data_IF_316409708856
#
_entry.id   IF_316409708856
#
_cell.length_a   1.000
_cell.length_b   1.000
_cell.length_c   1.000
_cell.angle_alpha   90.00
_cell.angle_beta   90.00
_cell.angle_gamma   90.00
#
_symmetry.space_group_name_H-M   'P 1'
#
loop_
_entity.id
_entity.type
_entity.pdbx_description
1 polymer ?
#
# COMPACT_ATOMS: atom_id res chain seq x y z
N UNK A 1 -16.69 25.07 -11.14
CA UNK A 1 -18.29 25.49 -10.56
C UNK A 1 -18.06 24.63 -9.35
N UNK A 2 -18.51 24.99 -7.87
CA UNK A 2 -18.96 23.98 -7.16
C UNK A 2 -20.18 24.29 -6.34
N UNK A 3 -20.98 22.71 -6.91
CA UNK A 3 -22.40 22.71 -6.65
C UNK A 3 -22.37 22.04 -5.13
N UNK A 4 -22.51 22.55 -4.18
CA UNK A 4 -22.74 22.20 -2.53
C UNK A 4 -24.21 22.47 -2.07
N UNK A 5 -24.92 22.42 -3.20
CA UNK A 5 -26.55 22.79 -3.00
C UNK A 5 -27.62 22.84 -3.64
N UNK A 6 -27.54 21.83 -4.92
CA UNK A 6 -28.31 21.50 -6.02
C UNK A 6 -28.98 20.51 -5.45
N UNK A 7 -30.08 20.26 -5.86
CA UNK A 7 -31.36 19.23 -5.65
C UNK A 7 -30.62 17.83 -6.63
N UNK A 8 -31.06 16.74 -5.78
CA UNK A 8 -30.36 15.51 -5.89
C UNK A 8 -30.34 15.48 -7.63
N UNK A 9 -31.46 15.39 -8.11
CA UNK A 9 -32.52 15.65 -9.53
C UNK A 9 -31.50 16.23 -10.70
N UNK A 10 -30.85 17.49 -9.89
CA UNK A 10 -29.97 18.39 -11.13
C UNK A 10 -28.45 17.72 -10.87
N UNK A 11 -27.86 17.18 -10.01
CA UNK A 11 -27.01 16.51 -9.90
C UNK A 11 -26.74 15.57 -10.88
N UNK A 12 -28.02 14.03 -10.18
CA UNK A 12 -28.07 13.18 -11.89
C UNK A 12 -27.86 13.68 -12.66
N UNK A 13 -28.30 14.40 -13.31
CA UNK A 13 -28.96 15.09 -14.72
C UNK A 13 -27.32 15.61 -15.20
N UNK A 14 -26.45 16.32 -14.45
CA UNK A 14 -25.39 16.64 -14.85
C UNK A 14 -23.91 15.61 -14.68
N UNK A 15 -24.52 15.00 -14.16
CA UNK A 15 -23.17 13.77 -13.85
C UNK A 15 -22.95 12.88 -14.52
N UNK A 16 -23.72 12.73 -15.64
CA UNK A 16 -23.25 11.99 -17.18
C UNK A 16 -22.34 12.95 -17.73
N UNK A 17 -22.60 14.28 -18.00
CA UNK A 17 -21.88 15.67 -18.69
C UNK A 17 -20.38 15.02 -18.03
N UNK A 18 -19.85 15.15 -17.06
CA UNK A 18 -18.62 14.96 -16.20
C UNK A 18 -17.73 13.51 -16.40
N UNK A 19 -18.51 13.08 -17.13
CA UNK A 19 -18.21 11.21 -17.26
C UNK A 19 -17.60 11.20 -18.78
N UNK A 20 -15.86 10.26 -18.96
CA UNK A 20 -15.35 10.25 -20.47
C UNK A 20 -15.14 8.42 -20.30
N UNK A 21 -15.24 8.03 -21.42
CA UNK A 21 -14.61 6.50 -21.70
C UNK A 21 -16.05 5.94 -20.55
N UNK A 22 -15.06 4.45 -20.82
CA UNK A 22 -15.62 3.28 -19.75
C UNK A 22 -16.99 3.74 -19.08
N UNK A 23 -16.49 5.05 -18.12
CA UNK A 23 -17.64 5.40 -17.04
C UNK A 23 -18.90 6.18 -17.44
N UNK A 24 -18.40 6.81 -18.77
CA UNK A 24 -20.13 7.40 -19.58
C UNK A 24 -20.44 6.18 -20.30
N UNK A 25 -20.16 5.06 -20.30
CA UNK A 25 -20.35 3.34 -21.00
C UNK A 25 -21.39 3.24 -20.31
N UNK A 26 -20.78 2.72 -18.86
CA UNK A 26 -21.45 2.37 -17.33
C UNK A 26 -22.58 3.19 -17.08
N UNK A 27 -22.77 4.47 -16.97
CA UNK A 27 -23.97 4.78 -16.88
C UNK A 27 -24.90 4.69 -17.90
N UNK A 28 -24.37 4.99 -18.95
CA UNK A 28 -25.35 4.55 -20.11
C UNK A 28 -25.78 2.91 -19.91
N UNK A 29 -25.72 2.08 -19.35
CA UNK A 29 -25.37 0.66 -19.00
C UNK A 29 -26.51 0.68 -17.88
N UNK A 30 -26.60 1.68 -16.99
CA UNK A 30 -27.72 1.49 -15.89
C UNK A 30 -29.30 1.33 -16.69
N UNK A 31 -30.18 0.75 -15.67
CA UNK A 31 -31.21 0.50 -16.42
C UNK A 31 -31.94 1.91 -15.51
N UNK A 32 -33.11 2.44 -16.30
CA UNK A 32 -34.28 3.71 -16.08
C UNK A 32 -34.52 3.29 -14.88
N UNK A 33 -34.74 4.18 -14.40
CA UNK A 33 -35.59 3.99 -12.73
C UNK A 33 -34.66 2.91 -11.89
N UNK A 34 -33.63 2.83 -11.69
CA UNK A 34 -32.34 2.46 -10.42
C UNK A 34 -31.89 3.36 -9.80
N UNK A 35 -31.77 4.43 -10.30
CA UNK A 35 -31.00 5.81 -9.95
C UNK A 35 -32.03 6.20 -8.74
N UNK A 36 -32.35 6.64 -7.77
CA UNK A 36 -33.34 7.30 -6.54
C UNK A 36 -33.13 9.07 -6.58
N UNK A 37 -31.57 9.35 -6.16
CA UNK A 37 -30.79 9.81 -5.93
C UNK A 37 -29.71 10.37 -6.11
N UNK A 38 -28.48 11.19 -5.88
CA UNK A 38 -27.11 11.62 -5.81
C UNK A 38 -26.26 10.47 -5.01
N UNK A 39 -26.79 10.21 -4.13
CA UNK A 39 -26.12 9.46 -3.43
C UNK A 39 -25.83 7.56 -3.54
N UNK A 40 -26.76 7.38 -4.05
CA UNK A 40 -26.97 5.95 -4.71
C UNK A 40 -26.66 5.73 -5.82
N UNK A 41 -25.94 6.56 -6.99
CA UNK A 41 -25.17 7.22 -7.70
C UNK A 41 -23.92 7.35 -7.61
N UNK A 42 -23.46 8.07 -6.48
CA UNK A 42 -22.11 7.96 -6.46
C UNK A 42 -22.08 6.58 -5.72
N UNK A 43 -22.54 5.97 -5.13
CA UNK A 43 -22.53 4.91 -4.17
C UNK A 43 -22.49 3.78 -5.43
N UNK A 44 -22.88 3.34 -6.14
CA UNK A 44 -22.58 2.63 -7.17
C UNK A 44 -21.38 2.92 -8.03
N UNK A 45 -21.30 4.11 -8.58
CA UNK A 45 -20.24 4.72 -9.71
C UNK A 45 -19.14 4.35 -8.81
N UNK A 46 -18.81 4.20 -7.29
CA UNK A 46 -17.89 4.39 -6.50
C UNK A 46 -17.78 3.08 -6.51
N UNK A 47 -18.59 1.99 -5.98
CA UNK A 47 -18.31 0.33 -5.88
C UNK A 47 -17.71 0.03 -7.53
N UNK A 48 -18.55 0.22 -8.93
CA UNK A 48 -18.07 -0.11 -9.81
C UNK A 48 -16.28 0.42 -10.30
N UNK A 49 -15.83 1.76 -9.80
CA UNK A 49 -14.98 1.67 -10.52
C UNK A 49 -13.50 2.05 -9.06
N UNK A 50 -14.34 2.16 -7.88
CA UNK A 50 -13.16 1.89 -7.09
C UNK A 50 -13.01 0.20 -7.03
N UNK A 51 -13.62 -0.99 -7.01
CA UNK A 51 -13.56 -2.13 -7.38
C UNK A 51 -12.26 -1.77 -8.52
N UNK A 52 -12.61 -0.89 -9.76
CA UNK A 52 -11.52 -0.93 -11.02
C UNK A 52 -10.26 -0.33 -9.93
N UNK A 53 -10.36 0.82 -9.02
CA UNK A 53 -9.26 1.43 -8.40
C UNK A 53 -8.35 0.17 -7.46
N UNK A 54 -8.96 -0.72 -7.12
CA UNK A 54 -7.74 -1.80 -6.72
C UNK A 54 -6.79 -1.94 -8.32
N UNK A 55 -6.00 -1.06 -8.00
CA UNK A 55 -4.65 -1.06 -8.83
C UNK A 55 -3.84 -2.16 -7.76
N UNK A 56 -4.69 -3.80 -8.75
CA UNK A 56 -3.71 -4.53 -8.55
C UNK A 56 -2.25 -3.91 -8.55
N UNK A 57 -1.77 -3.68 -7.70
CA UNK A 57 -0.23 -3.50 -8.28
C UNK A 57 0.44 -4.17 -7.83
N UNK A 58 1.12 -4.99 -9.46
CA UNK A 58 1.75 -6.15 -10.13
C UNK A 58 2.70 -6.58 -8.56
N UNK A 59 2.67 -7.36 -7.79
CA UNK A 59 4.00 -8.04 -6.99
C UNK A 59 4.95 -8.22 -7.13
N UNK A 60 5.34 -8.16 -8.81
CA UNK A 60 6.55 -7.42 -9.72
C UNK A 60 7.65 -6.73 -8.78
N UNK A 61 6.33 -5.63 -8.60
CA UNK A 61 6.71 -4.36 -8.09
C UNK A 61 7.32 -4.21 -6.58
N UNK A 62 7.36 -5.12 -5.56
CA UNK A 62 8.25 -5.20 -4.60
C UNK A 62 9.13 -5.75 -4.52
N UNK A 63 9.79 -6.43 -5.97
CA UNK A 63 11.24 -6.82 -6.35
C UNK A 63 12.02 -5.65 -6.90
N UNK A 64 11.71 -3.95 -6.84
CA UNK A 64 11.99 -3.40 -6.97
C UNK A 64 11.95 -2.55 -5.70
N UNK A 65 11.97 -2.39 -4.39
CA UNK A 65 12.46 -2.32 -3.82
C UNK A 65 13.66 -2.60 -2.65
N UNK A 66 14.60 -2.14 -2.72
CA UNK A 66 15.26 -2.32 -2.36
C UNK A 66 16.22 -1.27 -0.99
N UNK A 67 17.02 -1.72 -0.39
CA UNK A 67 17.49 -0.67 1.13
C UNK A 67 18.42 -0.17 0.33
N UNK A 68 18.40 1.57 0.48
CA UNK A 68 19.43 1.82 -0.29
C UNK A 68 20.65 2.32 0.58
N UNK A 69 21.76 2.74 0.10
CA UNK A 69 22.81 3.25 1.07
C UNK A 69 23.16 3.81 1.86
N UNK A 70 23.39 3.60 3.23
CA UNK A 70 23.15 4.82 4.66
C UNK A 70 21.54 4.54 4.69
N UNK A 71 20.88 3.91 4.23
CA UNK A 71 19.28 3.76 4.85
C UNK A 71 19.27 2.56 5.67
N UNK A 72 18.49 3.13 7.18
CA UNK A 72 18.07 2.69 8.34
C UNK A 72 17.14 1.43 7.96
N UNK A 73 17.63 0.29 8.58
CA UNK A 73 16.66 -0.95 8.15
C UNK A 73 14.63 -0.41 8.74
N UNK A 74 14.87 0.33 9.37
CA UNK A 74 13.51 0.62 9.74
C UNK A 74 12.82 1.57 8.89
N UNK A 75 13.67 2.44 8.01
CA UNK A 75 13.28 3.34 6.96
C UNK A 75 12.74 2.39 5.48
N UNK A 76 14.07 1.54 5.26
CA UNK A 76 13.52 0.39 4.43
C UNK A 76 12.25 -0.58 4.41
N UNK A 77 11.85 -1.13 5.87
CA UNK A 77 11.05 -1.76 6.28
C UNK A 77 9.77 -1.10 6.55
N UNK A 78 9.71 0.04 6.80
CA UNK A 78 8.47 0.91 6.30
C UNK A 78 8.14 0.93 5.12
N UNK A 79 8.94 1.29 4.39
CA UNK A 79 8.74 1.79 2.63
C UNK A 79 7.93 0.26 2.07
N UNK A 80 8.77 -0.76 2.33
CA UNK A 80 9.11 -2.17 1.88
C UNK A 80 7.47 -2.59 2.48
N UNK A 81 6.97 -2.40 3.83
CA UNK A 81 5.46 -2.72 4.22
C UNK A 81 4.79 -1.99 3.50
N UNK A 82 4.90 -0.40 3.91
CA UNK A 82 3.93 0.72 2.73
C UNK A 82 3.13 -0.02 1.75
N UNK A 83 4.40 -0.48 1.04
CA UNK A 83 3.86 -0.57 -0.79
C UNK A 83 3.67 -2.08 -0.92
N UNK A 84 4.21 -3.13 0.14
CA UNK A 84 3.16 -4.48 -0.30
C UNK A 84 1.54 -4.50 0.58
N UNK A 85 1.26 -3.40 1.98
CA UNK A 85 0.09 -3.49 2.41
C UNK A 85 -1.06 -2.97 1.27
N UNK A 86 -0.65 -2.37 0.19
CA UNK A 86 -1.19 -1.69 -0.85
C UNK A 86 -1.43 -2.89 -1.83
N UNK A 87 -0.96 -3.84 -1.41
CA UNK A 87 -1.08 -5.38 -2.83
C UNK A 87 -1.83 -5.93 -1.79
N UNK A 88 -3.11 -6.77 -2.51
CA UNK A 88 -4.29 -7.39 -1.82
C UNK A 88 -3.74 -8.97 -2.02
N UNK A 89 -3.68 -10.11 -1.05
CA UNK A 89 -3.76 -11.42 -1.50
C UNK A 89 -2.23 -11.52 -1.89
N UNK A 90 -1.10 -10.95 -1.34
CA UNK A 90 0.31 -11.40 -1.65
C UNK A 90 0.42 -12.67 -0.80
N UNK A 91 1.47 -13.48 -1.56
CA UNK A 91 1.49 -15.00 -1.19
C UNK A 91 2.74 -14.74 0.03
N UNK A 92 2.40 -14.83 1.50
CA UNK A 92 3.82 -14.53 2.27
C UNK A 92 4.99 -14.99 2.09
N UNK A 93 4.94 -15.75 1.33
CA UNK A 93 6.51 -16.71 1.15
C UNK A 93 6.76 -15.50 -0.20
N UNK A 94 6.12 -15.52 -0.85
CA UNK A 94 6.85 -13.81 -1.94
C UNK A 94 7.52 -12.74 -1.21
N UNK A 95 5.95 -12.31 -0.43
CA UNK A 95 7.10 -11.47 0.21
C UNK A 95 8.24 -11.67 1.31
N UNK A 96 8.17 -12.78 1.75
CA UNK A 96 9.27 -13.06 2.82
C UNK A 96 10.85 -12.90 1.24
N UNK A 97 10.25 -13.94 0.59
CA UNK A 97 11.97 -13.92 -0.65
C UNK A 97 11.92 -12.50 -1.73
N UNK A 98 10.84 -11.39 -1.77
CA UNK A 98 11.40 -10.51 -2.17
C UNK A 98 11.96 -9.34 -1.25
N UNK A 99 11.68 -9.06 0.49
CA UNK A 99 12.07 -9.08 1.22
C UNK A 99 13.53 -9.01 1.36
N UNK A 100 13.95 -9.98 1.66
CA UNK A 100 15.45 -10.82 1.59
C UNK A 100 16.25 -10.22 0.54
N UNK A 101 15.80 -10.18 -0.76
CA UNK A 101 16.35 -10.19 -2.05
C UNK A 101 16.85 -8.38 -1.89
N UNK A 102 15.65 -7.54 -1.37
CA UNK A 102 15.86 -6.44 -1.27
C UNK A 102 16.79 -5.77 0.17
N UNK A 103 17.19 -6.54 0.96
CA UNK A 103 18.50 -5.97 2.02
C UNK A 103 19.73 -6.09 1.30
N UNK A 104 20.31 -4.86 1.66
CA UNK A 104 21.59 -4.95 1.67
C UNK A 104 22.22 -6.18 2.28
N UNK A 105 23.60 -6.38 1.75
CA UNK A 105 24.43 -7.36 2.55
C UNK A 105 25.07 -6.70 3.47
N UNK A 106 25.03 -7.50 4.97
CA UNK A 106 25.95 -7.10 6.24
C UNK A 106 24.95 -7.83 7.45
N UNK A 107 25.54 -7.26 8.44
CA UNK A 107 25.44 -8.17 9.77
C UNK A 107 24.23 -8.45 10.00
N UNK A 108 22.93 -8.01 9.84
CA UNK A 108 21.57 -8.33 9.58
C UNK A 108 21.37 -9.35 8.91
N UNK A 109 21.45 -9.32 7.40
CA UNK A 109 21.73 -10.42 6.62
C UNK A 109 22.26 -11.28 6.35
N UNK A 110 23.32 -11.12 7.26
CA UNK A 110 24.00 -12.50 7.35
C UNK A 110 23.54 -12.94 8.55
N UNK A 111 22.68 -12.54 9.40
CA UNK A 111 21.96 -12.87 10.74
C UNK A 111 20.97 -14.23 10.27
N UNK A 112 20.60 -13.20 9.59
CA UNK A 112 19.26 -14.12 8.88
C UNK A 112 19.47 -15.39 7.78
N UNK A 113 20.38 -15.45 7.31
CA UNK A 113 20.98 -16.45 6.35
C UNK A 113 21.08 -17.76 7.20
N UNK A 114 21.96 -17.75 8.89
CA UNK A 114 22.01 -18.39 9.62
C UNK A 114 20.73 -18.93 10.76
N UNK A 115 19.88 -17.98 10.31
CA UNK A 115 18.81 -18.16 11.23
C UNK A 115 17.90 -19.43 10.30
N UNK A 116 17.18 -20.11 10.73
CA UNK A 116 15.59 -20.65 9.75
C UNK A 116 14.49 -19.99 10.36
N UNK A 117 14.36 -19.02 9.19
CA UNK A 117 13.10 -18.05 9.26
C UNK A 117 11.93 -18.65 8.64
N UNK A 118 10.77 -19.55 9.05
CA UNK A 118 10.10 -20.49 8.30
C UNK A 118 8.84 -19.71 8.05
N UNK A 119 8.35 -18.02 8.25
CA UNK A 119 7.56 -18.03 8.25
C UNK A 119 7.71 -16.60 7.74
N UNK A 120 6.84 -15.65 7.27
CA UNK A 120 6.85 -13.89 6.60
C UNK A 120 7.14 -13.43 9.08
N UNK A 121 6.11 -13.77 8.86
CA UNK A 121 5.66 -13.27 10.56
C UNK A 121 6.82 -13.36 11.59
N UNK A 122 7.32 -14.25 11.08
CA UNK A 122 8.97 -14.76 12.16
C UNK A 122 9.43 -13.78 11.91
N UNK A 123 10.06 -13.36 9.95
CA UNK A 123 10.83 -12.24 10.06
C UNK A 123 10.99 -10.93 10.55
N UNK A 124 9.04 -10.34 10.09
CA UNK A 124 8.79 -9.19 10.35
C UNK A 124 9.11 -9.37 12.19
N UNK A 125 9.07 -10.31 12.78
CA UNK A 125 8.92 -9.63 14.80
C UNK A 125 11.31 -9.88 14.69
N UNK A 126 11.63 -10.74 13.79
CA UNK A 126 12.83 -10.33 13.84
C UNK A 126 13.55 -9.23 13.64
N UNK A 127 12.97 -9.01 12.53
CA UNK A 127 13.30 -7.06 11.63
C UNK A 127 12.94 -6.32 12.88
N UNK A 128 11.73 -6.52 13.60
CA UNK A 128 11.44 -5.05 14.69
C UNK A 128 12.49 -5.32 15.89
N UNK A 129 12.87 -6.44 16.19
CA UNK A 129 13.90 -6.72 17.23
C UNK A 129 15.27 -6.22 16.98
N UNK A 130 15.51 -6.46 15.73
CA UNK A 130 16.79 -5.70 14.75
C UNK A 130 16.26 -4.08 15.29
N UNK A 131 15.62 -3.57 14.89
CA UNK A 131 15.23 -2.04 14.32
C UNK A 131 15.17 -1.41 16.16
N UNK A 132 14.59 -2.40 17.07
CA UNK A 132 14.44 -1.95 18.60
C UNK A 132 15.99 -1.91 19.08
N UNK A 133 16.65 -2.94 18.72
CA UNK A 133 18.10 -3.16 19.29
C UNK A 133 19.36 -2.04 18.55
N UNK A 134 19.24 -1.33 17.37
CA UNK A 134 19.92 -0.74 16.16
C UNK A 134 19.37 0.95 16.93
N UNK A 135 18.43 0.86 17.53
CA UNK A 135 17.56 2.44 18.35
C UNK A 135 18.15 2.34 19.28
N UNK A 136 17.91 1.18 20.45
CA UNK A 136 19.07 1.08 21.63
C UNK A 136 20.39 1.55 21.71
N UNK A 137 21.43 0.93 20.94
CA UNK A 137 22.62 1.38 20.19
C UNK A 137 22.76 2.42 20.42
N UNK A 138 21.92 3.73 19.32
CA UNK A 138 22.40 4.66 19.18
C UNK A 138 21.44 5.69 20.16
N UNK A 139 20.51 5.35 21.20
CA UNK A 139 20.08 6.34 22.27
C UNK A 139 21.71 6.12 23.25
N UNK A 140 21.96 4.63 23.00
CA UNK A 140 23.51 4.71 24.18
C UNK A 140 24.57 5.42 23.31
N UNK A 141 24.89 5.35 22.32
CA UNK A 141 26.16 6.41 21.60
C UNK A 141 25.83 7.75 21.87
N UNK A 142 24.61 8.06 21.73
CA UNK A 142 24.02 10.03 22.15
C UNK A 142 24.59 10.13 23.60
N UNK A 143 24.63 9.19 24.74
CA UNK A 143 24.43 9.25 26.04
C UNK A 143 26.19 9.27 26.29
N UNK A 144 27.19 8.27 25.44
CA UNK A 144 28.01 8.63 26.33
C UNK A 144 29.30 8.49 25.12
N UNK A 145 29.24 8.84 24.18
CA UNK A 145 29.64 9.09 22.53
C UNK A 145 30.11 10.76 22.33
N UNK A 146 29.62 11.31 22.73
CA UNK A 146 29.81 12.93 23.11
C UNK A 146 31.27 13.38 24.25
N UNK A 147 32.49 13.19 24.05
CA UNK A 147 33.68 12.93 24.58
C UNK A 147 34.85 13.73 23.46
#
# INVERSE_FOLDING_TARGET
MRIYNAPDQLLCQVFPATLKGQARTWFHSLRADTITNFAELTRQFTDQFIANRRIVRDPSHLSGIRQNEGESLRDFFRRFTSEAHQIQGVDPELLRGVFLSGLRPGGFYSALMRETMPSYPDLVHRVEAQIAADEAIEVHRQQFGGG
#
